data_IF_393805269243
#
_entry.id   IF_393805269243
#
_cell.length_a   1.000
_cell.length_b   1.000
_cell.length_c   1.000
_cell.angle_alpha   90.00
_cell.angle_beta   90.00
_cell.angle_gamma   90.00
#
_symmetry.space_group_name_H-M   'P 1'
#
loop_
_entity.id
_entity.type
_entity.pdbx_description
1 polymer ?
#
# COMPACT_ATOMS: atom_id res chain seq x y z
N UNK A 1 5.34 -9.00 15.82
CA UNK A 1 5.31 -7.61 14.90
C UNK A 1 4.96 -6.36 15.18
N UNK A 2 5.54 -5.34 15.24
CA UNK A 2 5.00 -4.03 15.71
C UNK A 2 4.56 -3.54 14.81
N UNK A 3 3.69 -1.85 14.78
CA UNK A 3 3.70 -1.18 13.90
C UNK A 3 4.50 -0.75 12.76
N UNK A 4 5.93 -0.46 13.69
CA UNK A 4 6.59 -0.22 12.30
C UNK A 4 7.24 -1.36 11.48
N UNK A 5 7.55 -2.37 11.66
CA UNK A 5 7.96 -3.57 11.12
C UNK A 5 6.41 -3.85 10.37
N UNK A 6 5.37 -3.87 10.78
CA UNK A 6 3.97 -4.04 9.78
C UNK A 6 4.16 -2.84 8.61
N UNK A 7 3.71 -2.23 8.60
CA UNK A 7 3.84 -0.76 7.74
C UNK A 7 4.98 -0.94 6.80
N UNK A 8 6.22 -1.33 7.24
CA UNK A 8 7.27 -1.48 6.13
C UNK A 8 7.06 -2.66 5.05
N UNK A 9 6.29 -3.70 6.17
CA UNK A 9 5.96 -5.03 5.23
C UNK A 9 4.92 -4.61 3.81
N UNK A 10 4.08 -3.66 4.53
CA UNK A 10 3.56 -2.95 3.53
C UNK A 10 3.91 -1.90 2.05
N UNK A 11 4.81 -1.29 2.73
CA UNK A 11 6.01 -0.51 1.72
C UNK A 11 6.47 -1.28 0.93
N UNK A 12 6.96 -2.82 1.37
CA UNK A 12 7.57 -3.69 1.00
C UNK A 12 6.43 -4.31 -0.71
N UNK A 13 5.31 -4.90 0.20
CA UNK A 13 4.34 -5.15 -0.89
C UNK A 13 4.09 -4.65 -2.16
N UNK A 14 3.51 -2.78 -1.81
CA UNK A 14 3.50 -1.48 -2.72
C UNK A 14 4.78 -1.86 -3.78
N UNK A 15 5.94 -2.51 -3.55
CA UNK A 15 6.93 -2.41 -5.07
C UNK A 15 7.17 -3.34 -5.44
N UNK A 16 6.53 -5.34 -4.48
CA UNK A 16 6.21 -6.32 -5.09
C UNK A 16 5.13 -6.06 -6.26
N UNK A 17 4.02 -5.55 -5.89
CA UNK A 17 2.80 -5.00 -6.91
C UNK A 17 3.02 -4.48 -7.84
N UNK A 18 4.08 -3.01 -7.69
CA UNK A 18 4.19 -2.76 -9.04
C UNK A 18 4.69 -3.30 -9.86
N UNK A 19 6.14 -4.19 -9.44
CA UNK A 19 6.66 -4.75 -10.10
C UNK A 19 6.12 -5.75 -10.89
N UNK A 20 5.33 -6.22 -10.29
CA UNK A 20 3.94 -7.89 -10.47
C UNK A 20 3.36 -7.12 -12.04
N UNK A 21 2.91 -5.32 -11.39
CA UNK A 21 2.34 -5.30 -12.83
C UNK A 21 2.99 -4.79 -13.97
N UNK A 22 4.20 -4.50 -13.88
CA UNK A 22 4.86 -4.50 -15.15
C UNK A 22 5.94 -5.29 -15.36
N UNK A 23 6.75 -6.16 -14.83
CA UNK A 23 6.64 -7.98 -15.17
C UNK A 23 5.96 -8.54 -15.26
N UNK A 24 5.26 -8.93 -14.48
CA UNK A 24 4.35 -10.08 -14.03
C UNK A 24 3.59 -10.62 -15.21
N UNK A 25 3.09 -12.07 -14.93
CA UNK A 25 2.57 -13.00 -16.10
C UNK A 25 0.73 -13.01 -15.75
N UNK A 26 0.83 -12.07 -14.98
CA UNK A 26 -1.00 -12.14 -14.53
C UNK A 26 -1.62 -10.76 -15.61
N UNK A 27 -3.01 -11.45 -15.81
CA UNK A 27 -4.12 -10.53 -16.42
C UNK A 27 -3.91 -9.00 -16.62
N UNK A 28 -3.30 -8.07 -15.41
CA UNK A 28 -3.21 -7.06 -14.91
C UNK A 28 -1.96 -6.50 -16.34
N UNK A 29 -0.97 -7.37 -15.78
CA UNK A 29 0.17 -6.90 -16.67
C UNK A 29 0.94 -7.05 -17.98
N UNK A 30 -0.28 -8.35 -18.17
CA UNK A 30 -0.30 -8.29 -20.01
C UNK A 30 -0.85 -7.15 -20.58
N UNK A 31 -2.43 -6.68 -19.85
CA UNK A 31 -2.72 -5.46 -20.92
C UNK A 31 -1.94 -3.90 -20.54
N UNK A 32 -0.96 -4.28 -19.41
CA UNK A 32 0.07 -2.70 -18.97
C UNK A 32 0.95 -3.26 -20.85
N UNK A 33 1.74 -4.41 -20.83
CA UNK A 33 1.80 -4.64 -21.85
C UNK A 33 1.29 -4.42 -22.92
N UNK A 34 0.35 -4.64 -22.99
CA UNK A 34 -0.69 -4.82 -24.40
C UNK A 34 -0.69 -2.63 -25.02
N UNK A 35 -0.69 -2.10 -23.79
CA UNK A 35 -0.78 -0.62 -24.24
C UNK A 35 0.72 -0.31 -25.56
N UNK A 36 1.57 -1.26 -25.64
CA UNK A 36 2.60 -0.78 -26.61
C UNK A 36 2.99 0.71 -26.29
N UNK A 37 3.11 1.33 -25.21
CA UNK A 37 3.44 2.28 -24.64
C UNK A 37 5.17 2.61 -25.05
N UNK A 38 5.80 3.69 -25.95
CA UNK A 38 7.10 4.21 -25.79
C UNK A 38 7.44 4.35 -24.50
N UNK A 39 8.85 5.06 -24.31
CA UNK A 39 9.30 4.79 -23.30
C UNK A 39 9.48 6.11 -22.12
N UNK A 40 8.93 7.26 -22.87
CA UNK A 40 8.50 8.26 -22.33
C UNK A 40 7.41 8.42 -21.91
N UNK A 41 6.51 7.31 -22.18
CA UNK A 41 4.83 7.38 -21.98
C UNK A 41 4.87 6.53 -20.60
N UNK A 42 5.35 5.23 -21.28
CA UNK A 42 5.97 4.07 -19.93
C UNK A 42 6.42 4.93 -18.55
N UNK A 43 7.45 5.69 -18.91
CA UNK A 43 7.52 6.52 -17.25
C UNK A 43 6.54 7.48 -16.92
N UNK A 44 5.64 7.99 -17.70
CA UNK A 44 4.74 8.88 -16.88
C UNK A 44 3.95 8.45 -15.94
N UNK A 45 3.68 6.36 -17.04
CA UNK A 45 2.49 6.10 -16.06
C UNK A 45 3.14 5.02 -14.79
N UNK A 46 4.13 4.97 -15.02
CA UNK A 46 4.98 4.34 -13.64
C UNK A 46 5.16 5.33 -12.86
N UNK A 47 5.22 6.62 -13.10
CA UNK A 47 5.36 7.53 -11.92
C UNK A 47 4.06 7.56 -11.84
N UNK A 48 2.79 7.63 -12.40
CA UNK A 48 1.56 8.29 -11.70
C UNK A 48 1.04 7.02 -11.02
N UNK A 49 1.35 5.11 -11.56
CA UNK A 49 1.14 4.39 -10.88
C UNK A 49 1.69 4.29 -9.35
N UNK A 50 3.01 4.56 -9.14
CA UNK A 50 3.65 4.34 -7.94
C UNK A 50 2.97 5.99 -6.95
N UNK A 51 2.52 6.82 -7.75
CA UNK A 51 1.69 7.95 -6.24
C UNK A 51 0.41 7.55 -6.14
N UNK A 52 -0.42 6.90 -7.36
CA UNK A 52 -1.23 5.79 -6.74
C UNK A 52 -1.42 4.99 -6.06
N UNK A 53 -0.56 3.94 -6.13
CA UNK A 53 0.12 2.81 -4.58
C UNK A 53 0.29 3.52 -3.89
N UNK A 54 1.11 5.08 -3.70
CA UNK A 54 1.54 5.71 -2.77
C UNK A 54 0.08 5.42 -1.51
N UNK A 55 -1.31 6.59 -2.71
CA UNK A 55 -2.34 6.97 -1.89
C UNK A 55 -3.03 5.82 -1.29
N UNK A 56 -3.13 4.85 -2.54
CA UNK A 56 -3.96 3.78 -1.91
C UNK A 56 -3.34 2.95 -0.30
N UNK A 57 -2.31 2.41 -0.69
CA UNK A 57 -1.83 1.67 0.55
C UNK A 57 -1.51 2.50 1.77
N UNK A 58 -1.32 3.72 1.51
CA UNK A 58 -1.12 4.37 3.07
C UNK A 58 -2.75 4.89 3.25
N UNK A 59 -3.91 5.04 2.43
CA UNK A 59 -5.15 5.39 2.58
C UNK A 59 -6.08 3.82 3.79
N UNK A 60 -5.34 2.86 3.33
CA UNK A 60 -5.82 1.25 3.81
C UNK A 60 -4.85 1.06 4.77
N UNK A 61 -3.49 1.60 5.03
CA UNK A 61 -3.08 1.05 6.88
C UNK A 61 -3.94 2.42 7.59
N UNK A 62 -4.48 3.75 7.22
CA UNK A 62 -5.21 4.28 8.03
C UNK A 62 -6.28 4.11 8.48
N UNK A 63 -7.11 3.23 7.61
CA UNK A 63 -8.35 2.62 7.08
C UNK A 63 -8.55 1.72 9.00
N UNK A 64 -7.08 0.66 8.48
CA UNK A 64 -6.87 -0.53 9.33
C UNK A 64 -6.54 0.39 10.93
N UNK A 65 -6.29 1.28 10.73
CA UNK A 65 -5.66 1.71 12.34
C UNK A 65 -7.08 2.43 12.96
N UNK A 66 -8.10 2.93 11.86
CA UNK A 66 -9.20 3.25 12.72
C UNK A 66 -9.27 5.01 12.03
N UNK A 67 -8.13 5.73 11.81
CA UNK A 67 -7.71 7.13 11.40
C UNK A 67 -8.37 7.50 9.88
N UNK A 68 -8.69 6.58 8.94
CA UNK A 68 -9.90 6.97 7.76
C UNK A 68 -10.72 6.08 8.30
N UNK A 69 -11.88 6.80 7.35
CA UNK A 69 -13.22 5.10 6.93
C UNK A 69 -13.25 4.28 5.62
N UNK A 70 -13.41 3.50 5.92
CA UNK A 70 -13.35 2.01 4.88
C UNK A 70 -14.49 2.09 4.56
N UNK A 71 -14.79 2.44 3.22
CA UNK A 71 -16.18 2.38 2.37
C UNK A 71 -17.24 3.83 2.90
N UNK A 72 -16.84 4.37 3.73
CA UNK A 72 -17.36 5.65 4.52
C UNK A 72 -17.79 5.79 5.71
N UNK A 73 -17.65 4.25 6.56
CA UNK A 73 -17.85 4.63 7.32
C UNK A 73 -16.15 4.35 8.59
N UNK A 74 -16.48 5.02 9.67
CA UNK A 74 -15.09 4.93 10.14
C UNK A 74 -15.35 4.09 11.83
N UNK A 75 -14.26 3.31 12.20
CA UNK A 75 -14.13 2.95 13.50
C UNK A 75 -12.93 2.53 13.58
N UNK A 76 -12.33 2.52 15.25
CA UNK A 76 -11.16 1.79 15.39
C UNK A 76 -11.55 0.88 15.38
N UNK A 77 -10.06 0.03 15.11
CA UNK A 77 -10.03 -1.79 14.56
C UNK A 77 -8.54 -1.92 15.11
N UNK A 78 -8.62 -3.48 16.11
CA UNK A 78 -7.71 -3.91 16.59
C UNK A 78 -7.04 -4.76 15.62
N UNK A 79 -5.35 -5.07 15.39
CA UNK A 79 -4.77 -5.73 14.50
C UNK A 79 -4.00 -6.74 15.51
N UNK A 80 -4.36 -8.18 15.41
CA UNK A 80 -3.39 -8.89 16.50
C UNK A 80 -2.82 -9.93 15.27
N UNK A 81 -1.75 -10.47 15.27
CA UNK A 81 -0.86 -11.64 14.85
C UNK A 81 -2.28 -12.74 15.32
N UNK A 82 -1.96 -14.17 15.01
CA UNK A 82 -2.58 -15.46 14.78
C UNK A 82 -2.32 -15.89 16.59
N UNK A 83 -1.47 -15.51 16.83
CA UNK A 83 -1.31 -15.80 18.74
C UNK A 83 -2.07 -14.78 19.28
N UNK A 84 -2.61 -13.63 19.01
CA UNK A 84 -3.59 -12.77 20.03
C UNK A 84 -2.58 -11.95 20.35
N UNK A 85 -1.53 -11.77 20.01
CA UNK A 85 -1.05 -10.43 20.30
C UNK A 85 -1.26 -8.94 19.60
N UNK A 86 -0.88 -7.85 19.97
CA UNK A 86 -1.74 -7.02 19.26
C UNK A 86 -0.15 -6.18 18.26
N UNK A 87 -0.70 -5.45 17.49
CA UNK A 87 0.03 -5.39 16.50
C UNK A 87 0.44 -3.77 16.55
N UNK A 88 -0.25 -3.37 16.72
CA UNK A 88 0.13 -1.89 17.32
C UNK A 88 -1.10 -1.08 17.99
N UNK A 89 -0.75 -0.35 18.89
CA UNK A 89 -1.66 0.24 19.15
C UNK A 89 -2.54 1.58 18.97
N UNK A 90 -3.37 2.36 18.75
CA UNK A 90 -4.33 3.64 18.53
C UNK A 90 -3.34 4.35 18.11
N UNK A 91 -3.44 4.48 16.65
CA UNK A 91 -2.50 5.68 15.81
C UNK A 91 -1.44 5.54 15.66
N UNK A 92 -0.45 3.97 16.52
CA UNK A 92 0.73 3.81 15.55
C UNK A 92 0.88 3.29 14.57
N UNK A 93 0.10 2.82 14.18
CA UNK A 93 -0.09 2.36 12.58
C UNK A 93 -0.25 3.78 11.34
N UNK A 94 -0.71 4.47 11.82
CA UNK A 94 -1.03 6.27 11.08
C UNK A 94 0.02 6.63 11.26
N UNK A 95 0.97 7.06 12.30
CA UNK A 95 2.52 7.64 12.22
C UNK A 95 3.40 6.93 11.59
N UNK A 96 3.34 5.73 11.46
CA UNK A 96 4.31 4.85 10.95
C UNK A 96 4.13 5.07 9.39
N UNK A 97 3.01 5.00 9.27
CA UNK A 97 2.20 5.36 7.74
C UNK A 97 2.90 6.31 7.14
N UNK A 98 2.75 7.42 8.17
CA UNK A 98 3.45 9.00 7.77
C UNK A 98 4.48 8.84 7.55
N UNK A 99 5.22 8.94 8.17
CA UNK A 99 6.95 8.36 8.36
C UNK A 99 7.39 7.80 7.20
N UNK A 100 6.76 6.46 6.94
CA UNK A 100 7.20 5.76 6.33
C UNK A 100 6.65 5.90 4.39
N UNK A 101 5.56 6.07 3.97
CA UNK A 101 4.83 6.39 2.82
C UNK A 101 5.61 7.94 2.11
N UNK A 102 5.67 8.98 3.24
CA UNK A 102 5.81 10.60 2.92
C UNK A 102 7.32 10.98 3.21
N UNK A 103 8.30 10.19 3.27
CA UNK A 103 9.72 10.75 3.64
C UNK A 103 10.48 10.34 2.42
#
# INVERSE_FOLDING_TARGET
MDAQEFVALWKAEKRLVQEELRHGTGTAAQQFRALELDEGQSQKLWEAMDTALTDIFYSLLLGLDGAAAIGGEQHDYQLREEGGSLISGSGEIEAEAFEQFHS
#
